data_IF_676165671176
#
_entry.id   IF_676165671176
#
_cell.length_a   1.000
_cell.length_b   1.000
_cell.length_c   1.000
_cell.angle_alpha   90.00
_cell.angle_beta   90.00
_cell.angle_gamma   90.00
#
_symmetry.space_group_name_H-M   'P 1'
#
loop_
_entity.id
_entity.type
_entity.pdbx_description
1 polymer ?
#
# COMPACT_ATOMS: atom_id res chain seq x y z
N UNK A 1 -19.43 19.49 -3.13
CA UNK A 1 -20.42 18.55 -4.62
C UNK A 1 -21.70 18.26 -3.41
N UNK A 2 -22.82 18.60 -4.46
CA UNK A 2 -24.20 18.37 -4.51
C UNK A 2 -24.90 16.97 -4.24
N UNK A 3 -23.87 15.90 -3.17
CA UNK A 3 -23.83 14.91 -3.52
C UNK A 3 -25.99 14.38 -2.74
N UNK A 4 -26.30 15.00 -2.48
CA UNK A 4 -28.14 14.86 -2.15
C UNK A 4 -28.43 14.59 -3.64
N UNK A 5 -28.37 15.59 -4.57
CA UNK A 5 -28.97 15.12 -5.86
C UNK A 5 -28.38 13.86 -7.14
N UNK A 6 -27.62 13.03 -6.48
CA UNK A 6 -27.33 11.97 -6.83
C UNK A 6 -27.36 11.12 -5.50
N UNK A 7 -27.28 9.64 -5.68
CA UNK A 7 -27.93 8.42 -4.71
C UNK A 7 -26.50 8.15 -4.05
N UNK A 8 -25.48 9.01 -4.25
CA UNK A 8 -24.26 8.13 -3.43
C UNK A 8 -24.46 8.00 -2.12
N UNK A 9 -23.81 7.33 -1.35
CA UNK A 9 -23.84 7.53 -0.01
C UNK A 9 -22.22 7.91 0.38
N UNK A 10 -22.49 8.80 1.55
CA UNK A 10 -21.67 8.62 2.31
C UNK A 10 -21.09 7.97 3.67
N UNK A 11 -20.30 7.71 4.85
CA UNK A 11 -19.97 7.04 5.76
C UNK A 11 -20.13 8.11 7.01
N UNK A 12 -20.63 8.35 8.12
CA UNK A 12 -20.89 8.74 9.47
C UNK A 12 -19.97 10.15 9.41
N UNK A 13 -18.88 10.21 8.71
CA UNK A 13 -17.84 11.26 8.53
C UNK A 13 -17.83 12.04 7.21
N UNK A 14 -18.89 11.50 6.66
CA UNK A 14 -18.98 12.28 5.23
C UNK A 14 -18.07 11.68 4.01
N UNK A 15 -17.03 10.75 4.35
CA UNK A 15 -16.45 10.18 3.06
C UNK A 15 -17.66 9.36 2.29
N UNK A 16 -17.23 9.55 1.31
CA UNK A 16 -17.89 8.58 0.01
C UNK A 16 -17.83 7.06 0.51
N UNK A 17 -18.71 6.12 0.20
CA UNK A 17 -18.13 4.67 0.29
C UNK A 17 -18.13 4.42 -1.00
N UNK A 18 -17.13 3.47 -1.14
CA UNK A 18 -16.98 2.63 -2.12
C UNK A 18 -16.42 1.25 -2.01
N UNK A 19 -16.84 0.20 -2.91
CA UNK A 19 -16.27 -0.94 -3.07
C UNK A 19 -14.70 -0.72 -2.72
N UNK A 20 -14.21 -2.24 -3.43
CA UNK A 20 -12.53 -2.27 -3.79
C UNK A 20 -12.53 -2.31 -5.12
N UNK A 21 -13.43 -1.96 -5.98
CA UNK A 21 -13.10 -1.63 -7.86
C UNK A 21 -13.44 -0.35 -7.31
N UNK A 22 -14.06 0.47 -6.69
CA UNK A 22 -13.60 2.23 -6.34
C UNK A 22 -15.41 2.90 -6.92
N UNK A 23 -15.88 1.20 -7.00
CA UNK A 23 -17.24 1.85 -7.46
C UNK A 23 -18.35 2.54 -5.98
N UNK A 24 -18.75 3.89 -6.35
CA UNK A 24 -19.89 3.63 -5.48
C UNK A 24 -21.09 3.30 -5.52
N UNK A 25 -22.45 3.35 -4.91
CA UNK A 25 -24.17 2.76 -4.56
C UNK A 25 -24.53 3.42 -5.96
N UNK A 26 -24.06 4.21 -6.46
CA UNK A 26 -24.89 4.95 -7.61
C UNK A 26 -23.98 4.39 -9.07
N UNK A 27 -24.85 4.17 -9.91
CA UNK A 27 -24.18 3.19 -11.22
C UNK A 27 -23.60 4.57 -12.18
N UNK A 28 -22.54 3.96 -12.40
CA UNK A 28 -21.30 5.10 -13.05
C UNK A 28 -20.48 6.11 -12.37
N UNK A 29 -20.63 6.05 -11.25
CA UNK A 29 -20.27 7.03 -10.22
C UNK A 29 -19.15 6.23 -9.66
N UNK A 30 -17.80 6.62 -9.96
CA UNK A 30 -16.35 6.07 -8.82
C UNK A 30 -16.13 7.42 -8.17
N UNK A 31 -15.41 6.73 -6.70
CA UNK A 31 -14.63 7.85 -5.63
C UNK A 31 -13.72 7.37 -5.45
N UNK A 32 -12.39 7.83 -5.62
CA UNK A 32 -10.84 7.86 -5.15
C UNK A 32 -10.37 8.90 -4.87
N UNK A 33 -8.90 8.86 -4.01
CA UNK A 33 -8.78 9.85 -3.19
C UNK A 33 -9.01 10.08 -1.75
N UNK A 34 -9.04 10.98 -1.61
CA UNK A 34 -8.84 11.33 0.02
C UNK A 34 -10.85 11.07 0.24
N UNK A 35 -11.41 11.72 -0.43
CA UNK A 35 -12.88 11.21 -0.91
C UNK A 35 -13.36 10.11 -0.12
N UNK A 36 -12.94 9.20 -0.36
CA UNK A 36 -13.50 8.18 -0.08
C UNK A 36 -12.73 7.53 1.68
N UNK A 37 -12.16 8.35 2.14
CA UNK A 37 -11.58 8.52 3.54
C UNK A 37 -11.11 6.90 4.01
N UNK A 38 -9.95 6.57 2.98
CA UNK A 38 -9.66 4.90 3.45
C UNK A 38 -8.03 5.28 3.63
N UNK A 39 -7.49 6.12 2.80
CA UNK A 39 -5.83 6.47 3.58
C UNK A 39 -5.63 7.81 2.55
N UNK A 40 -5.67 9.09 3.64
CA UNK A 40 -5.13 10.51 3.22
C UNK A 40 -3.71 10.55 2.58
N UNK A 41 -3.52 9.87 1.51
CA UNK A 41 -1.77 9.71 1.19
C UNK A 41 -1.97 10.07 -0.32
N UNK A 42 -1.33 10.97 -1.14
CA UNK A 42 -1.20 11.03 -2.46
C UNK A 42 -0.93 10.02 -3.63
N UNK A 43 -0.16 9.01 -2.57
CA UNK A 43 0.14 7.53 -3.63
C UNK A 43 -0.81 6.61 -3.69
N UNK A 44 -1.90 6.64 -2.27
CA UNK A 44 -2.84 6.31 -2.65
C UNK A 44 -3.85 6.58 -3.36
N UNK A 45 -4.08 7.84 -4.11
CA UNK A 45 -4.84 8.71 -4.78
C UNK A 45 -4.35 7.60 -5.95
N UNK A 46 -3.11 8.30 -6.49
CA UNK A 46 -2.01 7.54 -7.75
C UNK A 46 -2.27 6.21 -8.32
N UNK A 47 -2.50 5.35 -6.81
CA UNK A 47 -2.66 3.68 -6.64
C UNK A 47 -4.38 3.56 -7.45
N UNK A 48 -5.41 3.87 -6.60
CA UNK A 48 -6.61 4.07 -7.27
C UNK A 48 -7.27 4.72 -8.58
N UNK A 49 -6.51 5.78 -8.93
CA UNK A 49 -6.58 5.84 -10.20
C UNK A 49 -6.28 5.35 -11.57
N UNK A 50 -4.64 4.58 -11.27
CA UNK A 50 -4.53 3.33 -12.16
C UNK A 50 -5.22 2.29 -12.02
N UNK A 51 -5.79 1.69 -10.74
CA UNK A 51 -6.46 0.51 -10.49
C UNK A 51 -7.82 1.13 -11.97
N UNK A 52 -8.58 1.96 -11.50
CA UNK A 52 -9.70 2.89 -12.13
C UNK A 52 -9.26 3.19 -13.76
N UNK A 53 -8.30 3.74 -14.22
CA UNK A 53 -7.81 3.55 -15.60
C UNK A 53 -7.33 2.46 -16.12
N UNK A 54 -6.97 1.56 -15.32
CA UNK A 54 -6.93 0.21 -15.80
C UNK A 54 -8.26 -0.59 -16.24
N UNK A 55 -9.08 -0.71 -15.00
CA UNK A 55 -10.53 -1.28 -15.23
C UNK A 55 -11.11 -0.66 -16.23
N UNK A 56 -11.35 0.47 -16.40
CA UNK A 56 -12.29 1.07 -17.42
C UNK A 56 -12.19 1.27 -18.94
N UNK A 57 -10.66 1.41 -18.91
CA UNK A 57 -10.23 2.07 -20.23
C UNK A 57 -8.75 1.24 -20.82
N UNK A 58 -8.18 0.77 -19.77
CA UNK A 58 -6.86 -0.33 -20.01
C UNK A 58 -6.92 -1.70 -20.43
N UNK A 59 -7.95 -2.15 -20.13
CA UNK A 59 -7.87 -4.20 -19.84
C UNK A 59 -8.77 -4.13 -20.99
N UNK A 60 -7.61 -5.33 -21.44
CA UNK A 60 -7.71 -5.83 -22.87
C UNK A 60 -8.31 -7.15 -22.59
N UNK A 61 -8.24 -7.89 -21.26
CA UNK A 61 -8.38 -9.29 -20.73
C UNK A 61 -9.92 -9.30 -19.84
N UNK A 62 -10.50 -10.42 -20.25
CA UNK A 62 -11.66 -10.45 -19.23
C UNK A 62 -11.38 -10.85 -17.68
N UNK A 63 -10.12 -11.09 -17.69
CA UNK A 63 -9.86 -11.74 -16.43
C UNK A 63 -8.62 -11.09 -15.78
N UNK A 64 -8.85 -9.78 -16.42
CA UNK A 64 -7.78 -8.58 -15.81
C UNK A 64 -8.02 -7.70 -15.28
N UNK A 65 -8.96 -7.67 -14.14
CA UNK A 65 -8.92 -7.12 -13.21
C UNK A 65 -8.44 -6.87 -12.16
N UNK A 66 -8.17 -5.34 -11.80
CA UNK A 66 -7.51 -4.46 -10.60
C UNK A 66 -8.48 -4.12 -9.55
N UNK A 67 -7.93 -4.46 -8.35
CA UNK A 67 -8.82 -4.45 -7.66
C UNK A 67 -7.90 -3.39 -6.59
N UNK A 68 -8.64 -2.84 -5.40
CA UNK A 68 -7.91 -1.72 -4.17
C UNK A 68 -7.55 -2.65 -3.23
N UNK A 69 -6.28 -2.73 -1.98
CA UNK A 69 -5.79 -2.97 -1.31
C UNK A 69 -5.32 -2.22 -0.41
N UNK A 70 -5.79 -2.53 1.20
CA UNK A 70 -5.04 -1.07 2.22
C UNK A 70 -4.30 -1.78 3.06
N UNK A 71 -3.64 -2.94 3.19
CA UNK A 71 -3.38 -3.31 4.10
C UNK A 71 -2.07 -3.25 4.29
N UNK A 72 -1.37 -3.08 3.12
CA UNK A 72 0.15 -2.32 2.78
C UNK A 72 0.01 -1.24 2.07
N UNK A 73 -1.04 0.18 2.71
CA UNK A 73 -0.62 1.57 2.71
C UNK A 73 1.04 1.90 3.25
N UNK A 74 1.91 2.42 2.43
CA UNK A 74 3.27 3.12 3.60
C UNK A 74 2.77 3.82 3.54
N UNK A 75 3.40 4.35 4.73
CA UNK A 75 3.71 5.96 5.49
C UNK A 75 4.62 6.75 5.63
N UNK A 76 5.01 7.57 4.83
CA UNK A 76 6.02 8.38 5.45
C UNK A 76 5.90 10.04 5.58
N UNK A 77 6.69 10.24 6.83
CA UNK A 77 6.77 11.49 7.73
C UNK A 77 8.27 12.09 7.06
N UNK A 78 8.29 13.58 6.22
CA UNK A 78 9.24 14.14 6.21
C UNK A 78 9.84 15.33 6.53
N UNK A 79 10.10 14.72 7.73
CA UNK A 79 10.79 15.38 9.09
C UNK A 79 12.24 15.00 8.55
N UNK A 80 13.03 15.80 9.26
CA UNK A 80 14.67 15.24 9.52
C UNK A 80 14.58 14.90 11.21
N UNK A 81 15.24 13.58 10.97
CA UNK A 81 15.41 12.43 10.36
C UNK A 81 13.81 12.31 9.65
N UNK A 82 14.20 11.34 8.36
CA UNK A 82 12.49 11.18 7.67
C UNK A 82 11.93 9.66 8.65
N UNK A 83 10.89 9.62 8.18
CA UNK A 83 10.44 8.63 9.57
C UNK A 83 9.32 7.93 8.01
N UNK A 84 9.44 6.46 7.86
CA UNK A 84 9.03 6.08 6.41
C UNK A 84 8.61 4.44 7.46
N UNK A 85 7.44 3.76 6.92
CA UNK A 85 6.67 2.36 7.32
C UNK A 85 5.78 1.53 6.41
N UNK A 86 5.93 0.69 6.37
CA UNK A 86 4.79 -0.03 5.92
C UNK A 86 4.33 -1.73 7.00
N UNK A 87 3.24 -2.02 6.84
CA UNK A 87 2.59 -3.05 8.03
C UNK A 87 2.58 -3.33 9.17
N UNK A 88 2.88 -4.02 9.77
CA UNK A 88 2.69 -4.15 11.17
C UNK A 88 3.67 -3.69 12.21
N UNK A 89 3.76 -2.99 13.47
CA UNK A 89 4.70 -2.89 14.55
C UNK A 89 4.24 -4.60 15.25
N UNK A 90 5.59 -4.65 15.89
CA UNK A 90 6.14 -6.02 16.51
C UNK A 90 4.62 -6.33 17.45
N UNK A 91 3.52 -5.22 18.02
CA UNK A 91 3.29 -5.06 19.22
C UNK A 91 1.49 -5.41 18.43
N UNK A 92 1.31 -5.30 17.20
CA UNK A 92 0.56 -5.28 16.05
C UNK A 92 0.28 -6.44 15.62
N UNK A 93 1.72 -7.35 15.12
CA UNK A 93 1.44 -8.38 14.85
C UNK A 93 1.52 -9.62 16.22
N UNK A 94 2.14 -9.12 17.29
CA UNK A 94 1.81 -10.08 18.02
C UNK A 94 0.35 -10.58 18.55
N UNK A 95 -0.84 -8.82 18.70
CA UNK A 95 -1.84 -8.66 19.20
C UNK A 95 -2.83 -9.52 17.91
N UNK A 96 -1.97 -9.89 16.35
CA UNK A 96 -2.64 -10.71 15.50
C UNK A 96 -2.22 -12.07 15.60
N UNK A 97 -1.33 -12.75 16.36
CA UNK A 97 -1.18 -14.17 17.08
C UNK A 97 0.03 -14.65 16.17
N UNK A 98 1.07 -13.46 15.46
CA UNK A 98 2.23 -14.04 15.31
C UNK A 98 3.55 -14.09 16.13
N UNK A 99 3.81 -15.23 16.34
CA UNK A 99 5.38 -15.47 16.86
C UNK A 99 6.28 -14.57 15.92
N UNK A 100 6.90 -13.50 16.41
CA UNK A 100 7.53 -12.75 15.65
C UNK A 100 9.22 -12.33 16.02
N UNK A 101 9.81 -12.16 14.92
CA UNK A 101 11.00 -11.67 15.70
C UNK A 101 11.32 -10.79 14.85
N UNK A 102 12.30 -9.87 15.18
CA UNK A 102 12.77 -8.21 14.70
C UNK A 102 14.49 -8.05 14.70
N UNK A 103 15.23 -7.98 13.66
CA UNK A 103 16.02 -7.39 13.04
C UNK A 103 15.73 -5.53 13.37
N UNK A 104 16.95 -5.41 13.51
CA UNK A 104 17.55 -3.56 13.71
C UNK A 104 18.60 -3.60 12.87
N UNK A 105 18.98 -2.59 12.02
CA UNK A 105 20.49 -2.53 11.92
C UNK A 105 20.28 -0.45 11.80
N UNK A 106 21.55 -0.56 12.43
CA UNK A 106 21.96 0.93 12.17
C UNK A 106 22.56 1.56 10.76
N UNK A 107 22.11 2.70 10.33
CA UNK A 107 23.53 3.17 9.29
C UNK A 107 25.06 3.04 9.47
N UNK A 108 25.42 3.69 10.49
CA UNK A 108 26.23 4.01 11.30
C UNK A 108 27.20 2.31 11.28
N UNK A 109 26.36 1.09 11.60
CA UNK A 109 26.60 -0.48 10.71
C UNK A 109 27.25 -0.41 9.72
N UNK A 110 26.59 0.14 8.56
CA UNK A 110 27.22 0.30 7.05
C UNK A 110 28.21 0.69 6.72
N UNK A 111 29.42 0.39 5.66
CA UNK A 111 30.42 1.13 5.64
C UNK A 111 30.09 2.23 4.91
N UNK A 112 29.13 2.57 4.12
CA UNK A 112 28.78 3.78 3.56
C UNK A 112 28.54 4.61 4.88
N UNK A 113 27.22 4.29 5.56
CA UNK A 113 27.14 5.20 6.77
C UNK A 113 28.42 5.49 7.70
N UNK A 114 29.17 4.59 7.76
CA UNK A 114 30.62 5.12 8.28
C UNK A 114 31.45 5.87 7.42
N UNK A 115 31.54 6.15 6.31
CA UNK A 115 32.48 6.35 5.40
C UNK A 115 32.08 8.37 5.43
N UNK A 116 30.07 8.41 5.54
CA UNK A 116 29.54 9.51 6.16
C UNK A 116 30.24 10.24 7.48
N UNK A 117 30.42 9.48 8.47
CA UNK A 117 30.57 10.19 9.78
C UNK A 117 29.30 9.56 10.88
N UNK A 118 28.70 8.80 10.29
CA UNK A 118 27.58 8.49 10.97
C UNK A 118 27.63 7.90 12.02
N UNK A 119 27.30 8.29 13.05
CA UNK A 119 27.43 7.30 14.78
C UNK A 119 26.26 7.29 15.42
N UNK A 120 26.27 5.82 16.09
CA UNK A 120 25.12 5.06 16.54
C UNK A 120 25.05 6.27 17.73
N UNK A 121 23.70 6.65 18.13
CA UNK A 121 22.75 7.58 19.04
C UNK A 121 22.93 9.26 18.68
N UNK A 122 23.77 9.40 17.22
CA UNK A 122 23.58 10.54 16.83
C UNK A 122 22.02 10.81 15.41
N UNK A 123 21.57 12.23 15.73
CA UNK A 123 21.14 12.61 14.68
C UNK A 123 20.90 11.98 13.87
N UNK A 124 22.02 12.20 12.79
CA UNK A 124 22.35 11.63 11.81
C UNK A 124 22.61 10.14 11.21
N UNK A 125 22.15 9.21 12.54
CA UNK A 125 22.22 7.75 12.20
C UNK A 125 20.74 7.09 12.59
N UNK A 126 20.55 6.82 10.95
CA UNK A 126 19.36 6.39 10.84
C UNK A 126 19.36 4.90 11.22
N UNK A 127 18.16 4.09 11.45
CA UNK A 127 18.10 2.93 11.57
C UNK A 127 16.86 1.81 10.86
N UNK A 128 16.83 0.66 10.15
CA UNK A 128 15.42 0.19 10.04
C UNK A 128 15.71 -0.95 11.02
N UNK A 129 14.02 -1.22 10.89
CA UNK A 129 13.58 -2.16 11.64
C UNK A 129 12.64 -3.12 10.77
N UNK A 130 13.07 -4.36 11.32
CA UNK A 130 12.09 -5.22 10.18
C UNK A 130 11.35 -6.34 11.39
N UNK A 131 10.40 -6.52 11.35
CA UNK A 131 9.48 -7.76 11.85
C UNK A 131 8.78 -8.96 10.83
N UNK A 132 9.25 -9.71 11.14
CA UNK A 132 9.33 -11.33 10.89
C UNK A 132 8.47 -12.19 11.41
N UNK A 133 7.14 -12.63 11.28
CA UNK A 133 7.00 -13.92 11.44
C UNK A 133 7.99 -14.90 11.61
N UNK A 134 8.55 -15.92 13.25
CA UNK A 134 9.68 -16.05 13.31
C UNK A 134 9.98 -17.19 12.92
N UNK A 135 8.37 -18.48 12.39
CA UNK A 135 8.73 -19.78 11.73
C UNK A 135 8.65 -19.67 10.08
N UNK A 136 8.28 -18.87 9.82
CA UNK A 136 8.06 -18.91 7.94
C UNK A 136 8.33 -18.06 7.35
N UNK A 137 9.29 -16.50 8.30
CA UNK A 137 10.34 -15.60 7.80
C UNK A 137 9.31 -14.58 6.72
N UNK A 138 8.12 -14.60 6.69
CA UNK A 138 7.21 -14.11 6.45
C UNK A 138 7.52 -12.10 7.14
N UNK A 139 7.65 -11.08 6.24
CA UNK A 139 8.24 -9.66 6.19
C UNK A 139 6.23 -9.90 6.85
N UNK A 140 6.51 -8.62 8.16
CA UNK A 140 5.24 -8.56 8.67
C UNK A 140 4.68 -6.99 8.29
N UNK A 141 6.74 -5.85 8.77
CA UNK A 141 6.38 -5.07 8.61
C UNK A 141 8.23 -4.44 8.64
N UNK A 142 8.00 -2.94 8.24
CA UNK A 142 9.50 -2.50 8.00
C UNK A 142 9.21 -1.28 8.49
N UNK A 143 10.35 -1.00 9.01
CA UNK A 143 10.03 0.47 9.70
C UNK A 143 11.53 1.59 9.74
N UNK A 144 11.80 2.82 8.88
CA UNK A 144 12.93 3.20 8.46
C UNK A 144 12.20 4.74 9.28
N UNK A 145 13.88 4.80 10.36
CA UNK A 145 14.03 6.49 10.98
C UNK A 145 15.60 6.90 9.87
N UNK A 146 15.56 8.13 9.18
CA UNK A 146 17.25 8.11 8.98
C UNK A 146 16.72 9.15 7.29
N UNK A 147 17.77 9.76 7.36
CA UNK A 147 17.89 10.28 5.82
C UNK A 147 17.24 9.10 4.89
N UNK A 148 16.65 9.50 3.37
CA UNK A 148 15.92 8.83 2.63
C UNK A 148 15.21 7.58 3.28
N UNK A 149 14.39 7.79 4.31
CA UNK A 149 13.22 6.46 5.00
C UNK A 149 12.66 6.24 3.82
N UNK A 150 11.94 6.99 3.56
CA UNK A 150 11.14 7.21 2.18
C UNK A 150 11.43 6.03 0.69
N UNK A 151 12.79 5.55 0.79
CA UNK A 151 12.73 5.00 -0.57
C UNK A 151 13.65 3.54 0.25
N UNK A 152 14.08 3.50 1.24
CA UNK A 152 15.38 2.57 1.74
C UNK A 152 13.65 1.14 2.03
N UNK A 153 12.83 1.72 2.51
CA UNK A 153 11.75 0.89 3.31
C UNK A 153 11.23 -0.03 1.66
N UNK A 154 11.77 0.66 0.66
CA UNK A 154 10.73 0.31 -0.84
C UNK A 154 11.01 -1.08 -1.21
N UNK A 155 12.31 -1.77 -0.50
CA UNK A 155 12.16 -3.49 -1.12
C UNK A 155 11.55 -4.37 -0.38
N UNK A 156 11.46 -3.86 0.63
CA UNK A 156 10.46 -4.44 2.02
C UNK A 156 9.01 -4.34 1.39
N UNK A 157 8.35 -3.30 0.95
CA UNK A 157 7.27 -2.79 -0.03
C UNK A 157 6.99 -3.99 -0.91
N UNK A 158 7.74 -3.66 -2.00
CA UNK A 158 7.59 -4.99 -2.69
C UNK A 158 7.78 -6.42 -2.90
N UNK A 159 8.18 -6.75 -2.30
CA UNK A 159 8.19 -8.19 -1.42
C UNK A 159 7.18 -8.45 -0.75
N UNK A 160 6.27 -7.74 0.10
CA UNK A 160 5.29 -7.70 0.66
C UNK A 160 4.34 -7.85 -0.50
N UNK A 161 4.25 -7.24 -1.42
CA UNK A 161 3.02 -7.12 -2.21
C UNK A 161 3.26 -8.15 -2.87
N UNK A 162 4.53 -9.24 -3.40
CA UNK A 162 4.33 -9.52 -4.46
C UNK A 162 3.88 -11.19 -3.68
N UNK A 163 3.01 -11.92 -4.79
CA UNK A 163 2.24 -13.18 -4.75
C UNK A 163 0.61 -13.04 -4.89
N UNK A 164 0.01 -13.79 -4.07
CA UNK A 164 -1.58 -14.19 -4.48
C UNK A 164 -2.12 -13.20 -3.88
N UNK A 165 -2.95 -11.82 -4.41
CA UNK A 165 -3.99 -11.28 -3.47
C UNK A 165 -5.29 -11.90 -4.11
N UNK A 166 -6.22 -11.87 -2.89
CA UNK A 166 -7.28 -12.71 -2.75
C UNK A 166 -8.79 -11.30 -2.94
N UNK A 167 -8.96 -11.08 -3.80
CA UNK A 167 -10.20 -10.10 -3.77
C UNK A 167 -10.96 -10.30 -2.29
N UNK A 168 -10.83 -9.42 -1.72
CA UNK A 168 -11.94 -9.44 -0.39
C UNK A 168 -12.85 -7.61 -0.94
N UNK A 169 -13.95 -8.32 -0.35
CA UNK A 169 -15.12 -7.36 -0.55
C UNK A 169 -14.93 -6.05 0.57
N UNK A 170 -15.03 -5.05 0.36
CA UNK A 170 -14.95 -3.90 1.06
C UNK A 170 -16.59 -3.62 1.00
N UNK A 171 -17.21 -3.15 0.54
CA UNK A 171 -18.64 -2.79 0.63
C UNK A 171 -19.43 -3.91 -0.21
N UNK A 172 -19.71 -5.38 0.26
CA UNK A 172 -20.19 -6.18 -0.28
C UNK A 172 -21.38 -5.82 -1.30
N UNK A 173 -22.47 -4.97 -1.02
CA UNK A 173 -23.91 -4.28 -1.17
C UNK A 173 -23.43 -3.35 -2.19
N UNK A 174 -22.25 -2.71 -2.10
CA UNK A 174 -21.74 -2.19 -3.43
C UNK A 174 -21.13 -2.80 -4.71
N UNK A 175 -21.64 -2.47 -5.87
CA UNK A 175 -21.00 -2.96 -7.33
C UNK A 175 -21.81 -3.43 -8.08
N UNK A 176 -21.44 -3.41 -9.61
CA UNK A 176 -22.03 -3.87 -10.92
C UNK A 176 -22.05 -5.75 -10.61
N UNK A 177 -23.00 -5.81 -11.47
CA UNK A 177 -23.34 -6.75 -11.57
C UNK A 177 -21.49 -7.89 -12.11
N UNK A 178 -20.86 -7.49 -12.71
CA UNK A 178 -19.43 -7.99 -13.34
C UNK A 178 -18.74 -8.06 -12.15
N UNK A 179 -18.42 -6.79 -10.90
CA UNK A 179 -17.77 -7.21 -9.41
C UNK A 179 -18.54 -8.20 -8.39
N UNK A 180 -20.14 -8.26 -8.80
CA UNK A 180 -20.25 -9.06 -7.92
C UNK A 180 -20.07 -10.76 -8.47
N UNK A 181 -19.63 -10.44 -10.00
CA UNK A 181 -19.16 -12.17 -10.46
C UNK A 181 -18.14 -12.46 -9.61
N UNK A 182 -17.46 -11.46 -9.86
CA UNK A 182 -15.79 -11.83 -9.51
C UNK A 182 -15.59 -12.29 -8.30
N UNK A 183 -16.62 -11.59 -6.86
CA UNK A 183 -16.47 -11.93 -6.12
C UNK A 183 -16.74 -12.96 -5.75
N UNK A 184 -17.85 -13.83 -6.05
CA UNK A 184 -18.52 -15.27 -6.52
C UNK A 184 -17.45 -15.96 -6.75
N UNK A 185 -16.88 -15.52 -7.70
CA UNK A 185 -15.74 -16.62 -8.33
C UNK A 185 -14.53 -16.70 -7.06
N UNK A 186 -14.72 -16.07 -6.25
CA UNK A 186 -13.04 -15.59 -5.44
C UNK A 186 -11.88 -15.19 -6.27
N UNK A 187 -11.86 -14.23 -6.78
CA UNK A 187 -10.82 -13.68 -7.97
C UNK A 187 -9.62 -13.09 -7.25
N UNK A 188 -8.82 -14.05 -7.78
CA UNK A 188 -7.15 -13.80 -7.26
C UNK A 188 -6.39 -13.49 -8.96
N UNK A 189 -5.66 -11.91 -8.42
CA UNK A 189 -4.86 -11.88 -8.88
C UNK A 189 -3.21 -12.26 -8.18
N UNK A 190 -2.13 -12.51 -8.99
CA UNK A 190 -0.51 -12.75 -8.83
C UNK A 190 -0.01 -11.90 -9.13
N UNK A 191 0.88 -11.23 -8.71
CA UNK A 191 1.92 -10.72 -8.78
C UNK A 191 3.34 -11.33 -8.52
N UNK A 192 3.79 -11.42 -9.70
CA UNK A 192 4.94 -12.71 -10.13
C UNK A 192 6.35 -11.45 -9.36
N UNK A 193 7.07 -11.74 -8.03
CA UNK A 193 7.88 -10.67 -8.31
C UNK A 193 9.29 -10.35 -8.98
N UNK A 194 9.28 -10.76 -10.32
CA UNK A 194 10.28 -10.53 -11.07
C UNK A 194 9.70 -9.97 -12.46
N UNK A 195 8.37 -9.61 -12.53
CA UNK A 195 7.43 -9.46 -13.47
C UNK A 195 7.38 -7.90 -13.18
N UNK A 196 7.50 -6.96 -14.21
CA UNK A 196 7.70 -5.58 -13.65
C UNK A 196 6.22 -4.76 -13.50
N UNK A 197 4.66 -5.21 -13.92
CA UNK A 197 3.48 -4.99 -13.41
C UNK A 197 3.60 -5.31 -11.64
N UNK A 198 4.38 -5.99 -11.29
CA UNK A 198 4.12 -5.98 -9.80
C UNK A 198 4.79 -4.70 -8.99
N UNK A 199 5.75 -3.53 -9.51
CA UNK A 199 6.22 -2.61 -9.01
C UNK A 199 5.30 -1.69 -9.66
N UNK A 200 4.32 -1.80 -10.88
CA UNK A 200 3.53 -0.95 -11.16
C UNK A 200 2.35 -0.85 -10.17
N UNK A 201 2.15 -2.13 -9.82
CA UNK A 201 0.89 -2.25 -9.01
C UNK A 201 1.02 -2.32 -7.42
N UNK A 202 1.93 -1.48 -7.30
CA UNK A 202 2.39 -1.47 -6.04
C UNK A 202 2.46 0.19 -5.28
N UNK A 203 1.82 0.59 -4.28
CA UNK A 203 1.66 1.87 -3.83
C UNK A 203 3.27 2.15 -3.65
N UNK A 204 3.75 3.38 -4.85
CA UNK A 204 4.94 3.81 -3.96
C UNK A 204 5.13 5.12 -3.69
N UNK A 205 5.55 5.62 -2.33
CA UNK A 205 5.32 6.39 -1.34
C UNK A 205 5.62 7.72 -2.51
N UNK A 206 4.73 8.95 -2.12
CA UNK A 206 5.16 9.88 -2.51
C UNK A 206 5.12 10.95 -1.93
N UNK A 207 5.92 12.25 -1.66
CA UNK A 207 7.07 12.13 -3.09
C UNK A 207 8.42 11.57 -3.02
N UNK A 208 8.75 10.76 -3.61
CA UNK A 208 10.01 9.67 -3.31
C UNK A 208 10.99 9.47 -4.74
N UNK A 209 11.73 9.73 -4.66
CA UNK A 209 12.95 9.04 -5.71
C UNK A 209 12.35 7.93 -6.32
N UNK A 210 12.19 6.93 -5.32
CA UNK A 210 11.30 5.51 -6.25
C UNK A 210 10.22 5.49 -6.93
N UNK A 211 9.71 6.75 -7.04
CA UNK A 211 8.69 6.85 -8.54
C UNK A 211 9.35 6.86 -9.59
N UNK A 212 10.65 6.68 -10.00
CA UNK A 212 11.60 6.65 -11.25
C UNK A 212 10.91 5.35 -11.35
N UNK A 213 11.56 4.10 -10.62
CA UNK A 213 10.82 2.91 -10.81
C UNK A 213 9.43 2.73 -11.38
N UNK A 214 8.63 3.59 -11.00
CA UNK A 214 6.96 2.98 -11.27
C UNK A 214 6.96 3.48 -12.32
N UNK A 215 7.24 4.59 -13.31
CA UNK A 215 7.10 5.18 -14.47
C UNK A 215 7.98 4.86 -15.19
N UNK A 216 9.33 3.71 -15.24
CA UNK A 216 9.81 2.45 -16.16
C UNK A 216 8.63 1.82 -17.13
#
# INVERSE_FOLDING_TARGET
>A
LHLERTKVTVDRRGYIETNEFLETNAEGIYALGDCNGKAPFRHKANYEADILSHNLYLRTEENDWRFAEYDLVPAVTYTYPQVGHVGMTKEQAEAAGYTVSVGLHHYSQTSKGYSLGMMEGKVDDGFIKVIVEKKSGKILGAHVIGEQASILFQPFLNLMNAGKHLLRAIHPEIGSEQTKVLRAKKYVRNLEPNVISTINETMVPHPALSEVAMWT
#
